data_IF_250972193671
#
_entry.id   IF_250972193671
#
_cell.length_a   1.000
_cell.length_b   1.000
_cell.length_c   1.000
_cell.angle_alpha   90.00
_cell.angle_beta   90.00
_cell.angle_gamma   90.00
#
_symmetry.space_group_name_H-M   'P 1'
#
loop_
_entity.id
_entity.type
_entity.pdbx_description
1 polymer ?
#
# COMPACT_ATOMS: atom_id res chain seq x y z
N UNK A 1 10.08 6.81 -24.31
CA UNK A 1 10.54 6.97 -23.47
C UNK A 1 9.00 6.58 -22.05
N UNK A 2 8.51 4.88 -21.77
CA UNK A 2 7.62 4.91 -20.96
C UNK A 2 8.07 5.91 -19.87
N UNK A 3 7.08 6.70 -19.44
CA UNK A 3 7.04 7.27 -18.30
C UNK A 3 6.73 6.06 -17.22
N UNK A 4 7.15 5.77 -16.37
CA UNK A 4 7.56 4.52 -15.43
C UNK A 4 6.40 5.38 -14.23
N UNK A 5 4.96 5.22 -14.50
CA UNK A 5 3.78 6.09 -13.76
C UNK A 5 4.41 5.49 -12.05
N UNK A 6 4.95 6.93 -11.42
CA UNK A 6 4.80 6.63 -9.85
C UNK A 6 3.32 6.33 -9.18
N UNK A 7 3.10 4.98 -8.88
CA UNK A 7 1.52 5.16 -8.50
C UNK A 7 1.63 5.19 -6.75
N UNK A 8 1.05 6.17 -6.17
CA UNK A 8 1.02 6.39 -5.21
C UNK A 8 -0.66 5.83 -4.02
N UNK A 9 -0.57 4.96 -3.50
CA UNK A 9 -2.07 4.46 -3.00
C UNK A 9 -2.07 5.29 -1.28
N UNK A 10 -3.28 5.56 -1.05
CA UNK A 10 -3.67 6.45 -0.08
C UNK A 10 -4.56 5.39 0.75
N UNK A 11 -4.40 4.96 1.91
CA UNK A 11 -5.25 4.80 2.90
C UNK A 11 -5.60 5.03 4.28
N UNK A 12 -6.15 6.42 3.99
CA UNK A 12 -6.06 7.66 5.31
C UNK A 12 -4.70 8.19 5.25
N UNK A 13 -4.21 7.97 6.85
CA UNK A 13 -3.35 8.44 7.11
C UNK A 13 -2.04 7.49 6.10
N UNK A 14 -1.72 6.33 5.94
CA UNK A 14 -1.25 5.41 5.52
C UNK A 14 -1.02 5.70 3.95
N UNK A 15 0.10 5.73 3.38
CA UNK A 15 0.82 5.97 1.57
C UNK A 15 1.46 5.00 1.46
N UNK A 16 0.68 4.50 0.28
CA UNK A 16 2.13 2.88 -0.22
C UNK A 16 2.67 3.87 -1.10
N UNK A 17 3.93 4.52 -1.21
CA UNK A 17 4.77 4.89 -2.89
C UNK A 17 5.52 4.31 -3.18
N UNK A 18 4.68 3.49 -5.18
CA UNK A 18 5.88 2.94 -5.82
C UNK A 18 6.81 3.88 -6.29
N UNK A 19 7.86 3.68 -6.20
CA UNK A 19 9.26 4.17 -6.09
C UNK A 19 10.31 3.13 -7.45
N UNK A 20 11.07 3.53 -8.18
CA UNK A 20 11.43 3.06 -9.25
C UNK A 20 12.00 1.74 -9.33
N UNK A 21 12.79 1.27 -8.20
CA UNK A 21 12.66 0.14 -7.48
C UNK A 21 12.03 -1.00 -6.08
N UNK A 22 11.51 0.23 -5.47
CA UNK A 22 10.57 -0.56 -4.35
C UNK A 22 9.38 0.19 -4.25
N UNK A 23 8.54 -0.25 -3.64
CA UNK A 23 7.27 0.37 -2.53
C UNK A 23 7.63 0.44 -1.33
N UNK A 24 7.77 1.54 -1.01
CA UNK A 24 8.21 2.36 0.54
C UNK A 24 6.06 2.59 1.03
N UNK A 25 6.39 2.83 2.22
CA UNK A 25 5.40 3.32 3.26
C UNK A 25 5.16 4.52 4.07
N UNK A 26 4.56 4.87 3.59
CA UNK A 26 5.03 6.36 4.40
C UNK A 26 3.80 6.67 5.36
N UNK A 27 3.69 6.73 6.79
CA UNK A 27 2.49 7.15 7.69
C UNK A 27 2.52 8.91 8.39
N UNK A 28 1.81 9.05 7.70
CA UNK A 28 1.35 10.65 7.85
C UNK A 28 0.54 10.75 9.11
N UNK A 29 0.95 11.76 10.15
CA UNK A 29 0.24 12.53 11.30
C UNK A 29 -1.20 13.38 10.72
N UNK A 30 -1.78 13.71 11.57
CA UNK A 30 -3.59 13.81 11.46
C UNK A 30 -3.07 14.97 11.33
N UNK A 31 -2.54 15.73 11.27
CA UNK A 31 -2.02 17.28 10.66
C UNK A 31 -1.39 17.35 9.10
N UNK A 32 -1.20 15.80 8.22
CA UNK A 32 -1.27 15.94 7.00
C UNK A 32 0.26 16.18 6.69
N UNK A 33 1.07 17.43 7.96
CA UNK A 33 2.61 17.69 7.72
C UNK A 33 3.90 17.26 8.13
N UNK A 34 3.27 16.47 8.67
CA UNK A 34 4.35 15.62 9.82
C UNK A 34 4.08 14.34 9.54
N UNK A 35 5.56 13.27 8.80
CA UNK A 35 5.17 11.94 8.45
C UNK A 35 5.85 11.29 8.97
N UNK A 36 6.17 9.86 9.53
CA UNK A 36 7.32 8.82 9.87
C UNK A 36 7.20 7.78 8.91
N UNK A 37 8.71 7.57 8.71
CA UNK A 37 9.30 6.57 8.02
C UNK A 37 9.20 4.79 9.21
N UNK A 38 8.24 4.34 9.19
CA UNK A 38 8.65 2.85 10.21
C UNK A 38 9.73 2.05 9.48
N UNK A 39 11.10 2.29 9.07
CA UNK A 39 12.12 1.67 9.04
C UNK A 39 12.23 0.15 9.56
N UNK A 40 11.15 -0.64 8.78
CA UNK A 40 11.10 -2.17 9.37
C UNK A 40 11.35 -2.79 7.88
N UNK A 41 11.74 -3.89 8.29
CA UNK A 41 13.00 -4.57 7.43
C UNK A 41 11.49 -5.43 6.75
N UNK A 42 10.56 -5.43 7.48
CA UNK A 42 9.54 -6.72 6.71
C UNK A 42 8.62 -5.40 5.99
N UNK A 43 8.24 -4.42 6.05
CA UNK A 43 7.63 -3.14 5.24
C UNK A 43 7.69 -2.33 4.30
N UNK A 44 9.10 -3.20 3.44
CA UNK A 44 9.42 -2.48 2.25
C UNK A 44 9.32 -3.78 1.26
N UNK A 45 8.28 -3.09 0.34
CA UNK A 45 8.13 -4.14 -0.57
C UNK A 45 9.77 -3.65 -1.76
N UNK A 46 10.81 -4.95 -2.24
CA UNK A 46 11.60 -4.92 -3.33
C UNK A 46 11.39 -4.60 -4.60
N UNK A 47 9.76 -4.61 -4.60
CA UNK A 47 9.33 -4.56 -6.23
C UNK A 47 8.51 -3.14 -6.24
N UNK A 48 8.25 -2.10 -7.50
CA UNK A 48 7.38 -1.41 -7.89
C UNK A 48 5.77 -2.05 -7.65
N UNK A 49 4.73 -1.27 -7.13
CA UNK A 49 3.41 -1.85 -6.90
C UNK A 49 2.94 -2.25 -8.41
N UNK A 50 3.39 -0.87 -9.78
CA UNK A 50 2.96 -1.29 -11.00
C UNK A 50 3.40 -2.33 -11.29
N UNK A 51 4.74 -3.32 -11.20
CA UNK A 51 5.05 -4.69 -11.56
C UNK A 51 4.36 -5.37 -11.12
N UNK A 52 3.42 -5.74 -9.53
CA UNK A 52 2.58 -6.69 -9.38
C UNK A 52 1.73 -6.74 -9.98
N UNK A 53 0.91 -5.32 -10.56
CA UNK A 53 -0.37 -5.10 -10.90
C UNK A 53 -0.97 -5.96 -11.80
N UNK A 54 -1.92 -7.12 -11.63
CA UNK A 54 -2.29 -8.03 -12.58
C UNK A 54 -1.36 -9.55 -12.81
N UNK A 55 -0.09 -9.32 -12.00
CA UNK A 55 0.45 -10.42 -12.59
C UNK A 55 0.41 -11.28 -10.97
N UNK A 56 0.13 -11.24 -10.21
CA UNK A 56 -0.37 -12.31 -8.91
C UNK A 56 -1.38 -12.74 -8.90
N UNK A 57 -1.45 -14.11 -8.34
CA UNK A 57 -2.64 -14.89 -7.87
C UNK A 57 -3.28 -14.17 -6.80
N UNK A 58 -4.94 -14.39 -6.42
CA UNK A 58 -5.49 -14.09 -5.23
C UNK A 58 -5.10 -14.21 -4.44
N UNK A 59 -4.70 -15.19 -3.80
CA UNK A 59 -4.07 -15.61 -2.49
C UNK A 59 -2.63 -15.02 -2.06
N UNK A 60 -1.37 -14.98 -3.24
CA UNK A 60 -0.61 -13.86 -3.00
C UNK A 60 -0.72 -12.27 -3.19
N UNK A 61 -1.57 -11.99 -3.08
CA UNK A 61 -2.21 -10.58 -3.56
C UNK A 61 -2.13 -10.02 -1.93
N UNK A 62 -3.50 -10.75 -1.61
CA UNK A 62 -3.96 -11.32 0.20
C UNK A 62 -2.91 -10.94 0.48
N UNK A 63 -1.55 -12.43 0.95
CA UNK A 63 -0.34 -12.13 1.82
C UNK A 63 0.33 -10.69 1.35
N UNK A 64 0.39 -10.37 0.43
CA UNK A 64 1.40 -9.19 0.30
C UNK A 64 0.87 -7.96 0.63
N UNK A 65 -0.66 -7.43 0.72
CA UNK A 65 -1.38 -6.48 1.40
C UNK A 65 -1.36 -7.07 2.85
N UNK A 66 -1.88 -8.04 3.42
CA UNK A 66 -1.27 -8.53 4.99
C UNK A 66 -0.35 -7.95 5.69
N UNK A 67 0.90 -8.28 4.70
CA UNK A 67 2.28 -8.16 5.40
C UNK A 67 2.61 -6.61 5.27
N UNK A 68 2.07 -5.70 4.22
CA UNK A 68 2.39 -4.46 3.70
C UNK A 68 2.00 -3.67 5.05
N UNK A 69 0.55 -4.31 5.08
CA UNK A 69 -0.57 -3.41 6.37
C UNK A 69 0.12 -3.93 8.11
N UNK A 70 0.42 -4.83 8.10
CA UNK A 70 0.80 -5.37 9.54
C UNK A 70 1.87 -4.67 10.56
N UNK A 71 2.56 -3.66 9.77
CA UNK A 71 3.80 -3.03 10.80
C UNK A 71 2.43 -1.60 11.18
N UNK A 72 1.38 -1.36 10.07
CA UNK A 72 0.82 0.01 10.39
C UNK A 72 -1.02 -0.25 10.59
N UNK A 73 -1.49 -1.57 11.05
CA UNK A 73 -2.32 -2.08 11.69
C UNK A 73 -3.14 -0.88 11.95
N UNK A 74 -2.63 -0.36 13.77
CA UNK A 74 -2.99 0.86 14.27
C UNK A 74 -3.49 1.96 14.01
N UNK A 75 -2.64 2.52 12.72
CA UNK A 75 -2.78 3.60 12.14
C UNK A 75 -3.72 3.84 11.23
N UNK A 76 -4.18 2.16 10.35
CA UNK A 76 -5.32 2.34 9.88
C UNK A 76 -7.05 1.89 10.45
N UNK A 77 -6.88 1.32 11.63
CA UNK A 77 -7.53 1.14 12.20
C UNK A 77 -8.64 2.08 12.76
N UNK A 78 -7.27 3.50 13.23
CA UNK A 78 -7.85 4.73 13.35
C UNK A 78 -8.09 5.90 12.46
N UNK A 79 -7.09 5.55 11.04
CA UNK A 79 -7.48 6.73 10.41
C UNK A 79 -8.25 6.39 9.03
N UNK A 80 -8.48 4.89 8.61
CA UNK A 80 -9.28 4.35 8.12
C UNK A 80 -10.55 4.06 7.64
N UNK A 81 -11.54 4.52 7.45
CA UNK A 81 -12.89 3.65 7.63
C UNK A 81 -13.23 2.25 6.93
N UNK A 82 -13.33 1.14 7.95
CA UNK A 82 -13.34 0.28 7.20
C UNK A 82 -12.14 -0.62 7.95
N UNK A 83 -10.94 -0.04 8.52
CA UNK A 83 -9.37 -0.43 9.16
C UNK A 83 -8.80 -1.16 8.25
N UNK A 84 -8.23 -2.10 8.80
CA UNK A 84 -7.09 -2.76 8.25
C UNK A 84 -7.64 -3.50 7.43
N UNK A 85 -8.46 -3.98 7.73
CA UNK A 85 -9.03 -5.17 6.65
C UNK A 85 -9.95 -4.54 5.24
N UNK A 86 -10.40 -3.69 5.29
CA UNK A 86 -11.28 -2.84 3.74
C UNK A 86 -9.72 -2.74 2.88
N UNK A 87 -9.06 -1.46 4.15
CA UNK A 87 -7.58 -1.55 3.30
C UNK A 87 -6.88 -2.56 2.50
N UNK A 88 -7.20 -3.97 3.12
CA UNK A 88 -6.25 -5.70 2.81
C UNK A 88 -6.88 -5.09 1.43
N UNK A 89 -8.31 -5.90 1.62
CA UNK A 89 -9.14 -5.65 0.49
C UNK A 89 -9.14 -4.73 -0.72
N UNK A 90 -8.72 -3.37 -0.64
CA UNK A 90 -8.88 -2.71 -1.80
C UNK A 90 -7.14 -2.54 -2.12
N UNK A 91 -6.32 -3.26 -2.06
CA UNK A 91 -5.06 -3.32 -1.87
C UNK A 91 -5.10 -4.41 -2.97
N UNK A 92 -5.41 -5.37 -2.68
CA UNK A 92 -5.89 -6.96 -3.10
C UNK A 92 -6.31 -6.49 -4.04
N UNK A 93 -7.35 -6.22 -4.57
CA UNK A 93 -8.08 -5.62 -5.96
C UNK A 93 -7.54 -5.24 -6.52
N UNK A 94 -6.14 -3.48 -6.44
CA UNK A 94 -6.10 -3.30 -6.93
C UNK A 94 -4.66 -4.26 -7.54
N UNK A 95 -4.40 -5.09 -6.87
CA UNK A 95 -3.10 -6.19 -7.40
C UNK A 95 -3.17 -6.69 -8.32
N UNK A 96 -4.55 -6.89 -7.83
CA UNK A 96 -4.90 -7.94 -9.38
C UNK A 96 -5.23 -7.15 -10.24
N UNK A 97 -5.46 -6.19 -10.51
CA UNK A 97 -5.59 -5.21 -11.73
C UNK A 97 -7.05 -4.78 -11.68
N UNK A 98 -7.90 -5.43 -10.31
CA UNK A 98 -9.25 -4.62 -10.56
C UNK A 98 -9.19 -3.10 -10.29
N UNK A 99 -9.96 -2.69 -11.44
CA UNK A 99 -10.03 -0.59 -10.89
C UNK A 99 -10.69 -0.75 -10.40
N UNK A 100 -10.77 0.09 -9.24
CA UNK A 100 -11.81 0.54 -7.60
C UNK A 100 -12.64 1.20 -8.86
N UNK A 101 -13.89 0.52 -8.90
CA UNK A 101 -15.19 1.15 -9.49
C UNK A 101 -15.53 2.18 -8.97
N UNK A 102 -15.68 3.53 -9.58
CA UNK A 102 -15.06 4.69 -8.80
C UNK A 102 -16.92 4.96 -8.58
#
# INVERSE_FOLDING_TARGET
MESKTLTSLVFGNVVLESQMTKTIIVVYADDMRSWYFRPSPYTELKVPLDELRGQLSRQRAELIAERIFDGVKVELEESYPGGVVHAQEQLCDWLLGHEPTA
#
